data_IF_623196520922
#
_entry.id   IF_623196520922
#
_cell.length_a   1.000
_cell.length_b   1.000
_cell.length_c   1.000
_cell.angle_alpha   90.00
_cell.angle_beta   90.00
_cell.angle_gamma   90.00
#
_symmetry.space_group_name_H-M   'P 1'
#
loop_
_entity.id
_entity.type
_entity.pdbx_description
1 polymer ?
#
# COMPACT_ATOMS: atom_id res chain seq x y z
N UNK A 1 -34.36 -18.25 66.74
CA UNK A 1 -33.18 -18.39 65.42
C UNK A 1 -32.40 -18.19 65.46
N UNK A 2 -31.28 -18.57 65.05
CA UNK A 2 -30.14 -17.82 64.99
C UNK A 2 -29.73 -17.28 64.42
N UNK A 3 -28.77 -15.80 64.25
CA UNK A 3 -28.83 -14.97 63.43
C UNK A 3 -27.74 -15.63 62.11
N UNK A 4 -27.93 -15.88 60.94
CA UNK A 4 -27.67 -15.87 59.51
C UNK A 4 -25.87 -15.48 59.74
N UNK A 5 -25.17 -16.01 60.32
CA UNK A 5 -23.78 -15.80 60.10
C UNK A 5 -22.84 -14.98 59.57
N UNK A 6 -23.35 -15.02 58.24
CA UNK A 6 -22.83 -13.51 57.36
C UNK A 6 -23.74 -12.10 57.63
N UNK A 7 -24.70 -11.89 58.77
CA UNK A 7 -25.20 -10.80 58.54
C UNK A 7 -24.29 -9.75 59.59
N UNK A 8 -23.87 -9.86 60.49
CA UNK A 8 -22.63 -9.38 61.17
C UNK A 8 -20.86 -9.54 60.17
N UNK A 9 -21.18 -10.12 59.54
CA UNK A 9 -19.49 -10.32 58.60
C UNK A 9 -19.79 -9.40 56.96
N UNK A 10 -20.58 -8.70 56.65
CA UNK A 10 -20.63 -8.42 55.73
C UNK A 10 -19.69 -7.14 55.39
N UNK A 11 -19.42 -6.16 56.52
CA UNK A 11 -18.93 -5.09 55.94
C UNK A 11 -17.26 -5.38 55.65
N UNK A 12 -16.64 -6.15 56.53
CA UNK A 12 -15.61 -6.29 56.21
C UNK A 12 -15.07 -7.11 55.56
N UNK A 13 -15.86 -8.38 54.83
CA UNK A 13 -15.86 -9.11 53.76
C UNK A 13 -16.21 -8.43 52.42
N UNK A 14 -17.66 -7.83 52.52
CA UNK A 14 -17.41 -6.38 51.54
C UNK A 14 -16.06 -5.92 50.99
N UNK A 15 -15.90 -4.90 52.18
CA UNK A 15 -14.17 -4.04 51.75
C UNK A 15 -13.24 -5.17 51.28
N UNK A 16 -13.07 -5.90 52.04
CA UNK A 16 -11.62 -6.71 51.50
C UNK A 16 -11.94 -7.52 49.99
N UNK A 17 -13.41 -8.40 49.43
CA UNK A 17 -14.05 -8.27 48.21
C UNK A 17 -13.73 -7.13 46.79
N UNK A 18 -14.08 -5.93 47.30
CA UNK A 18 -13.47 -4.40 46.40
C UNK A 18 -12.24 -4.45 46.41
N UNK A 19 -11.37 -4.61 47.56
CA UNK A 19 -9.92 -4.00 47.41
C UNK A 19 -9.10 -5.12 46.63
N UNK A 20 -10.10 -6.34 46.61
CA UNK A 20 -9.02 -7.52 45.68
C UNK A 20 -9.41 -7.08 44.01
N UNK A 21 -11.09 -6.88 43.77
CA UNK A 21 -11.53 -6.92 42.33
C UNK A 21 -10.39 -5.03 42.44
N UNK A 22 -10.37 -4.59 43.44
CA UNK A 22 -10.13 -3.07 42.53
C UNK A 22 -7.88 -3.14 42.57
N UNK A 23 -7.74 -4.30 42.75
CA UNK A 23 -6.23 -4.84 42.97
C UNK A 23 -6.14 -5.06 41.60
N UNK A 24 -7.25 -6.19 40.87
CA UNK A 24 -7.02 -6.40 38.95
C UNK A 24 -7.70 -7.99 39.47
N UNK A 25 -7.80 -8.47 40.48
CA UNK A 25 -8.54 -10.12 40.72
C UNK A 25 -10.06 -9.49 39.91
N UNK A 26 -10.34 -10.96 39.31
CA UNK A 26 -11.45 -11.63 38.72
C UNK A 26 -12.80 -11.72 39.68
N UNK A 27 -14.10 -10.89 39.44
CA UNK A 27 -14.84 -11.25 41.14
C UNK A 27 -15.25 -12.75 40.84
N UNK A 28 -15.35 -13.75 40.04
CA UNK A 28 -15.32 -14.83 39.83
C UNK A 28 -14.34 -15.81 40.18
N UNK A 29 -12.71 -15.25 40.26
CA UNK A 29 -11.90 -15.91 41.21
C UNK A 29 -11.54 -15.49 42.62
N UNK A 30 -12.24 -14.24 42.88
CA UNK A 30 -12.55 -14.08 44.33
C UNK A 30 -13.49 -14.89 45.28
N UNK A 31 -14.65 -14.78 44.21
CA UNK A 31 -15.67 -15.70 45.14
C UNK A 31 -15.97 -17.06 44.73
N UNK A 32 -14.93 -17.84 44.55
CA UNK A 32 -14.27 -19.17 44.32
C UNK A 32 -13.51 -19.89 45.51
N UNK A 33 -12.52 -18.59 46.01
CA UNK A 33 -12.00 -19.16 46.99
C UNK A 33 -13.16 -19.76 48.79
N UNK A 34 -12.61 -20.54 49.55
CA UNK A 34 -13.35 -20.22 50.49
C UNK A 34 -13.09 -19.45 51.78
N UNK A 35 -14.25 -19.46 52.05
CA UNK A 35 -14.84 -18.16 52.91
C UNK A 35 -15.13 -17.15 52.30
N UNK A 36 -14.87 -16.97 51.14
CA UNK A 36 -15.58 -16.04 50.32
C UNK A 36 -17.23 -16.41 49.66
N UNK A 37 -18.12 -14.81 49.98
CA UNK A 37 -19.37 -15.01 49.58
C UNK A 37 -19.31 -15.51 47.96
N UNK A 38 -19.80 -16.33 47.66
CA UNK A 38 -20.71 -16.63 46.24
C UNK A 38 -21.20 -15.61 45.17
N UNK A 39 -20.54 -15.34 43.85
CA UNK A 39 -20.91 -14.29 42.76
C UNK A 39 -22.43 -13.84 43.20
N UNK A 40 -23.20 -15.19 43.05
CA UNK A 40 -24.80 -14.68 43.44
C UNK A 40 -25.03 -13.45 44.65
N UNK A 41 -24.22 -14.03 45.98
CA UNK A 41 -24.28 -13.21 47.32
C UNK A 41 -23.92 -11.95 46.76
N UNK A 42 -22.63 -11.75 46.17
CA UNK A 42 -22.96 -10.58 45.66
C UNK A 42 -23.35 -9.67 44.93
N UNK A 43 -24.00 -10.15 44.47
CA UNK A 43 -24.98 -9.43 43.02
C UNK A 43 -26.33 -9.30 43.68
N UNK A 44 -26.65 -9.80 44.73
CA UNK A 44 -27.85 -9.92 45.71
C UNK A 44 -27.51 -8.66 46.45
N UNK A 45 -26.45 -8.47 47.18
CA UNK A 45 -26.27 -7.44 48.04
C UNK A 45 -26.22 -6.07 47.11
N UNK A 46 -25.60 -5.94 45.70
CA UNK A 46 -25.34 -4.96 45.07
C UNK A 46 -26.85 -4.55 44.42
N UNK A 47 -27.64 -5.38 44.37
CA UNK A 47 -28.85 -4.84 44.03
C UNK A 47 -29.85 -4.14 45.48
N UNK A 48 -29.71 -4.76 46.40
CA UNK A 48 -30.23 -4.63 47.90
C UNK A 48 -29.56 -3.10 48.84
N UNK A 49 -28.51 -2.54 48.17
CA UNK A 49 -27.23 -1.61 48.42
C UNK A 49 -27.01 -0.58 47.32
N UNK A 50 -27.42 0.34 47.01
CA UNK A 50 -27.21 1.12 45.61
C UNK A 50 -25.94 1.20 46.11
N UNK A 51 -24.82 1.56 47.48
CA UNK A 51 -23.92 2.46 47.62
C UNK A 51 -22.96 1.31 47.39
N UNK A 52 -23.16 -0.08 47.68
CA UNK A 52 -22.26 -1.11 47.86
C UNK A 52 -21.96 -1.76 46.00
N UNK A 53 -23.26 -1.05 45.17
CA UNK A 53 -23.59 -1.50 44.00
C UNK A 53 -22.25 -0.59 43.17
N UNK A 54 -22.42 0.62 43.39
CA UNK A 54 -21.76 1.90 43.21
C UNK A 54 -19.76 1.52 43.19
N UNK A 55 -19.97 1.09 44.84
CA UNK A 55 -18.37 0.94 45.08
C UNK A 55 -18.19 -0.64 44.34
N UNK A 56 -18.83 -1.49 44.08
CA UNK A 56 -18.17 -2.50 43.55
C UNK A 56 -18.04 -2.28 41.73
N UNK A 57 -18.80 -1.32 40.85
CA UNK A 57 -19.01 -1.23 39.33
C UNK A 57 -17.43 -0.08 39.44
N UNK A 58 -17.03 0.33 40.72
CA UNK A 58 -16.16 1.16 40.38
C UNK A 58 -14.60 0.36 40.67
N UNK A 59 -14.90 -0.52 41.66
CA UNK A 59 -13.72 -1.54 42.14
C UNK A 59 -12.98 -2.18 40.63
N UNK A 60 -14.54 -2.51 39.67
CA UNK A 60 -14.32 -3.20 38.96
C UNK A 60 -13.38 -2.62 37.40
N UNK A 61 -14.11 -1.17 37.41
CA UNK A 61 -13.35 0.20 36.39
C UNK A 61 -11.91 -0.17 36.96
N UNK A 62 -11.36 -0.04 38.24
CA UNK A 62 -10.11 -0.02 38.45
C UNK A 62 -9.54 -1.49 37.97
N UNK A 63 -9.76 -2.36 38.54
CA UNK A 63 -9.31 -3.98 38.55
C UNK A 63 -9.15 -4.09 36.85
N UNK A 64 -10.01 -3.70 35.66
CA UNK A 64 -10.00 -4.01 34.26
C UNK A 64 -8.81 -2.73 33.93
N UNK A 65 -8.59 -1.29 35.01
CA UNK A 65 -7.40 -0.62 33.94
C UNK A 65 -6.21 -1.57 34.60
N UNK A 66 -6.50 -1.98 35.87
CA UNK A 66 -4.85 -2.39 36.17
C UNK A 66 -4.89 -3.90 35.09
N UNK A 67 -5.34 -4.58 35.32
CA UNK A 67 -5.48 -6.33 34.47
C UNK A 67 -4.69 -5.19 32.77
N UNK A 68 -5.47 -4.34 32.13
CA UNK A 68 -5.37 -3.86 30.59
C UNK A 68 -4.09 -2.96 30.78
N UNK A 69 -3.23 -2.88 31.70
CA UNK A 69 -1.93 -1.90 31.66
C UNK A 69 -0.90 -2.61 32.29
N UNK A 70 -1.40 -4.32 32.74
CA UNK A 70 -0.79 -4.82 33.68
C UNK A 70 0.67 -5.49 32.67
N UNK A 71 2.13 -5.07 33.26
CA UNK A 71 3.55 -5.14 32.84
C UNK A 71 3.33 -6.62 32.24
N UNK A 72 3.69 -7.18 30.88
CA UNK A 72 3.89 -8.41 30.74
C UNK A 72 5.12 -8.35 30.68
N UNK A 73 5.93 -9.40 31.04
CA UNK A 73 7.58 -9.49 31.23
C UNK A 73 7.97 -10.07 29.55
N UNK A 74 6.71 -11.50 29.78
CA UNK A 74 7.23 -12.42 28.43
C UNK A 74 6.61 -12.34 26.84
N UNK A 75 5.89 -10.99 27.48
CA UNK A 75 5.28 -10.34 25.66
C UNK A 75 5.93 -9.01 25.85
N UNK A 76 6.68 -8.15 26.56
CA UNK A 76 7.98 -7.37 26.73
C UNK A 76 9.15 -7.63 25.98
N UNK A 77 8.93 -9.15 26.17
CA UNK A 77 10.70 -9.44 26.21
C UNK A 77 10.26 -10.59 24.54
N UNK A 78 9.53 -11.04 24.24
CA UNK A 78 9.01 -11.18 22.63
C UNK A 78 8.86 -10.03 21.69
N UNK A 79 8.64 -8.85 22.07
CA UNK A 79 8.64 -7.88 21.61
C UNK A 79 10.49 -7.24 21.38
N UNK A 80 11.09 -6.98 21.91
CA UNK A 80 12.40 -6.52 22.58
C UNK A 80 13.28 -7.80 21.32
N UNK A 81 13.06 -9.02 21.93
CA UNK A 81 14.00 -10.11 20.54
C UNK A 81 13.23 -9.70 19.15
N UNK A 82 12.19 -9.63 18.77
CA UNK A 82 11.64 -9.04 17.46
C UNK A 82 11.98 -7.79 17.42
N UNK A 83 12.47 -6.73 17.91
CA UNK A 83 12.49 -5.05 17.56
C UNK A 83 14.55 -5.78 17.29
N UNK A 84 14.92 -6.48 18.01
CA UNK A 84 16.34 -7.04 18.02
C UNK A 84 16.55 -7.67 17.03
N UNK A 85 15.82 -8.29 15.86
CA UNK A 85 15.96 -8.76 15.14
C UNK A 85 15.76 -8.23 13.47
N UNK A 86 15.12 -6.60 13.72
CA UNK A 86 15.30 -6.10 12.91
C UNK A 86 13.96 -5.50 12.53
N UNK A 87 13.00 -5.96 12.76
CA UNK A 87 11.44 -5.89 12.48
C UNK A 87 11.20 -4.18 13.10
N UNK A 88 10.50 -3.80 12.46
CA UNK A 88 9.85 -2.39 12.54
C UNK A 88 8.61 -2.17 13.39
N UNK A 89 8.89 -1.61 14.82
CA UNK A 89 8.18 -1.71 15.94
C UNK A 89 6.51 -1.84 15.45
N UNK A 90 6.10 -0.72 13.58
CA UNK A 90 4.88 -0.97 13.20
C UNK A 90 4.35 -2.34 13.04
N UNK A 91 5.40 -2.97 12.62
CA UNK A 91 5.00 -4.42 11.88
C UNK A 91 4.61 -5.59 13.13
N UNK A 92 5.72 -5.63 14.62
CA UNK A 92 5.51 -5.98 15.24
C UNK A 92 4.30 -5.76 15.81
N UNK A 93 3.87 -4.81 16.14
CA UNK A 93 2.74 -4.31 16.82
C UNK A 93 1.20 -4.58 15.69
N UNK A 94 1.53 -5.09 14.76
CA UNK A 94 0.61 -5.39 13.80
C UNK A 94 -0.57 -6.84 14.26
N UNK A 95 0.50 -7.49 15.08
CA UNK A 95 0.59 -8.92 15.32
C UNK A 95 -0.16 -8.89 16.57
N UNK A 96 -2.19 -9.80 16.41
CA UNK A 96 -2.59 -10.37 17.05
C UNK A 96 -2.01 -10.69 18.68
N UNK A 97 -0.94 -11.40 18.76
CA UNK A 97 0.09 -12.04 19.46
C UNK A 97 1.11 -10.90 20.66
N UNK A 98 0.77 -9.94 20.07
CA UNK A 98 1.75 -8.79 20.39
C UNK A 98 1.01 -8.12 21.07
N UNK A 99 1.45 -6.81 22.23
CA UNK A 99 0.59 -6.22 23.16
C UNK A 99 0.35 -5.00 22.27
N UNK A 100 -1.30 -4.14 22.15
CA UNK A 100 -1.88 -3.01 22.06
C UNK A 100 -0.60 -1.83 21.85
N UNK A 101 -0.48 -1.22 20.54
CA UNK A 101 0.30 0.00 21.18
C UNK A 101 0.08 0.65 22.32
N UNK A 102 -1.10 0.90 22.67
CA UNK A 102 -1.45 1.43 23.54
C UNK A 102 -1.11 0.90 24.65
N UNK A 103 -0.93 -0.30 25.03
CA UNK A 103 0.09 -0.86 26.02
C UNK A 103 1.25 -0.84 26.20
N UNK A 104 2.16 -0.99 24.86
CA UNK A 104 3.15 -0.69 24.77
C UNK A 104 3.45 0.79 25.08
N UNK A 105 2.57 1.82 24.90
CA UNK A 105 3.20 2.95 24.86
C UNK A 105 2.90 3.13 26.60
N UNK A 106 2.12 2.99 27.11
CA UNK A 106 1.78 2.77 28.50
C UNK A 106 3.38 1.99 29.30
N UNK A 107 3.68 0.85 28.52
CA UNK A 107 4.54 0.41 29.48
C UNK A 107 5.81 1.41 29.46
N UNK A 108 6.09 1.75 28.36
CA UNK A 108 7.30 3.04 28.09
C UNK A 108 6.89 4.19 28.45
N UNK A 109 6.23 4.26 29.10
CA UNK A 109 5.85 5.60 30.21
C UNK A 109 6.18 5.44 31.46
N UNK A 110 6.27 4.27 32.19
CA UNK A 110 5.86 3.29 33.35
C UNK A 110 7.33 2.58 33.63
N UNK A 111 7.78 2.12 33.05
CA UNK A 111 8.72 1.13 33.11
C UNK A 111 10.18 1.39 32.47
N UNK A 112 11.04 2.21 33.30
CA UNK A 112 12.38 2.74 32.68
C UNK A 112 13.17 1.86 31.82
N UNK A 113 13.48 0.42 32.86
CA UNK A 113 14.08 -0.42 31.70
C UNK A 113 14.29 -0.79 30.81
N UNK A 114 12.53 -1.16 30.24
CA UNK A 114 11.75 -1.39 29.33
C UNK A 114 11.92 0.16 28.13
N UNK A 115 11.60 0.97 28.45
CA UNK A 115 11.89 1.94 27.61
C UNK A 115 13.30 2.31 26.97
N UNK A 116 14.14 2.12 27.79
CA UNK A 116 15.78 2.30 27.42
C UNK A 116 16.12 1.04 26.29
N UNK A 117 15.76 -0.07 26.94
CA UNK A 117 15.93 -1.28 25.79
C UNK A 117 15.43 -0.95 24.56
N UNK A 118 14.11 -0.29 24.48
CA UNK A 118 12.95 -0.02 23.24
C UNK A 118 14.26 1.00 22.48
N UNK A 119 14.59 1.96 23.45
CA UNK A 119 15.02 3.46 22.69
C UNK A 119 16.35 2.63 22.05
N UNK A 120 17.33 1.87 22.80
CA UNK A 120 18.23 1.20 22.09
C UNK A 120 18.43 0.47 20.74
N UNK A 121 17.10 -0.31 20.79
CA UNK A 121 17.27 -1.05 19.84
C UNK A 121 16.75 0.03 18.55
N UNK A 122 15.37 0.60 18.51
CA UNK A 122 15.27 1.53 17.66
C UNK A 122 16.35 2.73 17.13
N UNK A 123 17.11 3.37 17.67
CA UNK A 123 18.41 4.09 17.46
C UNK A 123 19.64 3.19 16.47
N UNK A 124 19.70 1.76 17.30
CA UNK A 124 20.62 0.63 16.51
C UNK A 124 19.70 0.32 15.11
N UNK A 125 18.78 0.02 14.76
CA UNK A 125 17.56 0.54 13.46
C UNK A 125 17.88 1.44 12.44
N UNK A 126 18.12 3.03 13.29
CA UNK A 126 17.86 4.16 12.69
C UNK A 126 19.20 4.50 12.44
N UNK A 127 20.19 3.63 13.29
CA UNK A 127 21.73 4.32 12.11
C UNK A 127 21.46 3.38 11.28
N UNK A 128 21.32 2.16 11.20
CA UNK A 128 21.15 0.85 10.68
C UNK A 128 20.71 1.65 9.07
N UNK A 129 19.90 1.78 9.09
CA UNK A 129 18.81 2.30 7.93
C UNK A 129 19.64 3.71 7.22
N UNK A 130 19.86 4.50 8.09
CA UNK A 130 20.37 5.87 8.12
C UNK A 130 22.08 5.26 7.32
N UNK A 131 22.70 4.29 7.74
CA UNK A 131 23.48 4.16 7.22
C UNK A 131 23.67 3.31 5.73
N UNK A 132 22.67 2.24 5.52
CA UNK A 132 21.92 2.06 4.44
C UNK A 132 21.70 3.45 3.05
N UNK A 133 21.06 3.76 3.51
CA UNK A 133 20.96 5.18 3.24
C UNK A 133 21.72 6.46 2.44
N UNK A 134 22.66 6.16 3.28
CA UNK A 134 23.84 7.46 3.10
C UNK A 134 24.83 6.85 2.11
N UNK A 135 24.71 5.67 2.22
CA UNK A 135 25.81 4.41 0.86
C UNK A 135 24.83 4.89 0.00
N UNK A 136 23.80 4.87 -0.40
CA UNK A 136 23.01 5.21 -1.54
C UNK A 136 23.33 6.78 -1.99
N UNK A 137 23.28 7.78 -0.78
CA UNK A 137 23.42 9.14 -1.49
C UNK A 137 25.07 9.01 -1.42
N UNK A 138 25.71 8.45 -1.20
CA UNK A 138 27.38 8.64 -1.16
C UNK A 138 28.32 7.94 -2.49
N UNK A 139 27.10 7.29 -3.16
CA UNK A 139 27.20 6.82 -4.13
C UNK A 139 28.40 7.71 -5.33
N UNK A 140 29.75 7.50 -5.82
CA UNK A 140 30.88 7.95 -6.02
C UNK A 140 30.68 8.37 -7.56
N UNK A 141 30.84 9.45 -8.46
CA UNK A 141 30.73 9.92 -9.54
C UNK A 141 31.36 8.56 -10.29
N UNK A 142 30.51 8.04 -11.31
CA UNK A 142 30.28 7.23 -12.25
C UNK A 142 30.15 7.27 -13.83
N UNK A 143 31.60 7.31 -14.20
CA UNK A 143 31.09 8.29 -15.77
C UNK A 143 30.18 7.49 -16.70
N UNK A 144 30.06 6.29 -16.75
CA UNK A 144 29.51 4.64 -17.32
C UNK A 144 27.92 5.13 -17.11
N UNK A 145 27.64 5.15 -15.69
CA UNK A 145 26.42 5.23 -15.34
C UNK A 145 25.78 7.00 -15.98
N UNK A 146 26.41 7.83 -15.68
CA UNK A 146 26.26 9.21 -15.86
C UNK A 146 26.23 9.43 -18.24
N UNK A 147 27.06 8.24 -18.51
CA UNK A 147 26.48 8.12 -19.92
C UNK A 147 25.22 7.53 -20.07
N UNK A 148 24.55 6.71 -20.01
CA UNK A 148 23.60 5.74 -19.75
C UNK A 148 22.61 6.77 -19.16
N UNK A 149 22.34 7.47 -18.64
CA UNK A 149 21.53 8.67 -18.00
C UNK A 149 21.30 9.35 -19.23
N UNK A 150 22.23 9.96 -19.96
CA UNK A 150 22.49 10.99 -21.06
C UNK A 150 22.01 10.22 -22.18
N UNK A 151 21.97 9.55 -22.24
CA UNK A 151 21.74 8.35 -23.39
C UNK A 151 20.04 8.05 -23.77
N UNK A 152 19.71 7.60 -22.29
CA UNK A 152 18.66 7.57 -22.19
C UNK A 152 17.15 8.41 -22.11
N UNK A 153 17.79 9.91 -21.69
CA UNK A 153 17.30 11.10 -21.87
C UNK A 153 16.75 11.77 -23.29
N UNK A 154 18.29 11.39 -23.89
CA UNK A 154 18.05 11.88 -25.44
C UNK A 154 16.94 11.42 -26.01
N UNK A 155 17.20 10.16 -25.82
CA UNK A 155 16.09 9.06 -26.54
C UNK A 155 14.66 9.58 -26.20
N UNK A 156 14.53 10.61 -25.75
CA UNK A 156 13.35 10.86 -25.33
C UNK A 156 12.42 10.25 -23.88
N UNK A 157 13.05 9.68 -23.06
CA UNK A 157 12.61 8.91 -21.52
C UNK A 157 12.89 10.39 -20.32
N UNK A 158 11.57 10.19 -19.98
CA UNK A 158 11.64 11.45 -18.42
C UNK A 158 12.63 10.90 -17.38
N UNK A 159 13.29 11.76 -16.90
CA UNK A 159 14.86 11.72 -16.37
C UNK A 159 14.44 11.42 -14.60
N UNK A 160 13.01 11.60 -14.24
CA UNK A 160 12.22 11.42 -13.12
C UNK A 160 11.48 9.52 -13.28
N UNK A 161 10.93 9.59 -13.89
CA UNK A 161 10.71 8.05 -14.44
C UNK A 161 11.70 7.05 -14.53
N UNK A 162 12.71 7.46 -15.38
CA UNK A 162 14.20 6.43 -15.71
C UNK A 162 14.57 6.25 -14.30
N UNK A 163 15.44 7.34 -13.67
CA UNK A 163 15.59 7.06 -12.04
C UNK A 163 14.41 6.54 -10.92
N UNK A 164 13.28 6.18 -11.38
CA UNK A 164 12.52 5.33 -10.34
C UNK A 164 12.23 3.80 -11.01
N UNK A 165 12.81 3.85 -12.23
CA UNK A 165 12.48 2.17 -12.21
C UNK A 165 13.47 1.41 -12.80
N UNK A 166 14.93 2.23 -12.56
CA UNK A 166 15.93 1.73 -12.79
C UNK A 166 16.82 1.77 -11.39
N UNK A 167 17.08 0.49 -10.62
CA UNK A 167 17.27 0.64 -9.21
C UNK A 167 19.04 0.67 -9.52
N UNK A 168 19.63 0.33 -10.89
CA UNK A 168 20.86 0.69 -10.50
C UNK A 168 21.64 2.28 -11.00
N UNK A 169 20.51 2.95 -11.34
CA UNK A 169 20.74 4.41 -11.61
C UNK A 169 21.04 4.71 -9.93
N UNK A 170 21.50 5.94 -9.99
CA UNK A 170 21.63 6.86 -8.96
C UNK A 170 20.32 7.43 -8.29
N UNK A 171 20.12 7.45 -6.67
CA UNK A 171 19.04 8.40 -6.49
C UNK A 171 19.24 9.98 -6.72
N UNK A 172 17.81 10.80 -6.96
CA UNK A 172 17.75 11.98 -7.31
C UNK A 172 18.85 12.76 -6.72
N UNK A 173 19.14 12.45 -5.78
CA UNK A 173 20.31 13.46 -4.38
C UNK A 173 21.48 12.87 -5.08
N UNK A 174 21.74 11.96 -5.40
CA UNK A 174 23.80 11.27 -5.98
C UNK A 174 23.24 12.19 -6.90
N UNK A 175 22.28 11.81 -8.05
CA UNK A 175 22.48 13.15 -9.09
C UNK A 175 22.18 14.67 -9.48
N UNK A 176 21.72 15.22 -8.35
CA UNK A 176 21.94 16.35 -7.78
C UNK A 176 23.28 16.62 -7.51
N UNK A 177 23.90 16.21 -6.55
CA UNK A 177 25.07 16.58 -6.21
C UNK A 177 26.46 16.35 -7.57
N UNK A 178 25.92 14.81 -8.01
CA UNK A 178 26.81 14.82 -9.79
C UNK A 178 26.71 15.83 -10.41
N UNK A 179 25.53 16.36 -10.47
CA UNK A 179 25.82 17.91 -11.43
C UNK A 179 26.82 18.83 -10.58
N UNK A 180 26.50 18.92 -9.52
CA UNK A 180 27.18 20.01 -9.06
C UNK A 180 28.83 20.24 -9.05
N UNK A 181 29.26 19.07 -8.88
CA UNK A 181 30.48 18.15 -9.02
C UNK A 181 31.06 18.35 -10.07
N UNK A 182 30.23 17.72 -11.54
CA UNK A 182 30.82 17.49 -12.80
C UNK A 182 30.07 18.73 -13.75
N UNK A 183 30.53 19.66 -13.82
CA UNK A 183 30.11 20.43 -14.65
C UNK A 183 29.35 20.44 -16.02
N UNK A 184 30.46 19.31 -16.79
CA UNK A 184 30.70 19.12 -18.07
C UNK A 184 29.20 17.92 -18.19
N UNK A 185 28.87 17.30 -17.42
CA UNK A 185 28.11 16.17 -17.17
C UNK A 185 26.39 17.20 -16.76
N UNK A 186 26.64 18.05 -15.84
CA UNK A 186 25.40 19.63 -16.06
C UNK A 186 25.01 20.04 -17.04
N UNK A 187 26.22 20.32 -17.72
CA UNK A 187 25.60 20.80 -19.43
C UNK A 187 25.38 19.44 -20.24
N UNK A 188 26.05 18.82 -20.14
CA UNK A 188 25.48 17.22 -21.07
C UNK A 188 23.95 16.88 -20.99
N UNK A 189 23.56 17.00 -19.54
CA UNK A 189 22.25 16.76 -19.23
C UNK A 189 20.95 17.51 -19.30
N UNK A 190 21.73 18.42 -19.22
CA UNK A 190 20.67 19.76 -19.90
C UNK A 190 20.01 19.88 -21.41
N UNK A 191 21.46 19.34 -21.61
CA UNK A 191 21.40 19.26 -23.76
C UNK A 191 20.51 18.38 -23.87
N UNK A 192 20.39 17.12 -23.43
CA UNK A 192 20.27 15.87 -23.49
C UNK A 192 18.48 15.84 -23.08
N UNK A 193 18.12 16.81 -22.02
CA UNK A 193 16.95 16.74 -21.56
C UNK A 193 16.24 17.69 -22.48
N UNK A 194 16.51 19.11 -23.09
CA UNK A 194 16.20 19.66 -24.18
C UNK A 194 15.70 18.97 -25.29
N UNK A 195 17.13 18.30 -25.60
CA UNK A 195 16.81 17.12 -27.24
C UNK A 195 15.63 16.11 -26.88
N UNK A 196 15.55 15.37 -25.55
CA UNK A 196 14.06 14.43 -25.37
C UNK A 196 12.77 15.11 -25.07
N UNK A 197 13.08 16.62 -24.51
CA UNK A 197 11.75 17.14 -24.62
C UNK A 197 11.83 17.76 -26.14
N UNK A 198 12.21 17.92 -26.67
CA UNK A 198 12.00 18.27 -28.57
C UNK A 198 11.24 16.91 -28.60
N UNK A 199 12.22 15.91 -28.66
CA UNK A 199 11.53 14.45 -29.32
C UNK A 199 10.07 14.24 -29.17
N UNK A 200 10.20 13.76 -27.55
CA UNK A 200 8.69 14.02 -27.21
C UNK A 200 7.67 14.94 -27.67
N UNK A 201 7.87 16.18 -27.96
CA UNK A 201 6.87 17.44 -28.25
C UNK A 201 6.61 17.33 -30.16
N UNK A 202 7.77 17.09 -30.49
CA UNK A 202 6.96 16.19 -32.41
C UNK A 202 6.72 15.01 -32.62
N UNK A 203 6.75 14.04 -31.12
CA UNK A 203 6.00 12.82 -31.11
C UNK A 203 4.42 13.12 -30.84
N UNK A 204 4.42 13.66 -29.92
CA UNK A 204 2.96 14.60 -29.70
C UNK A 204 2.20 15.82 -30.88
N UNK A 205 3.28 16.32 -31.59
CA UNK A 205 2.73 17.44 -32.41
C UNK A 205 1.98 16.64 -33.97
N UNK A 206 2.91 15.48 -33.68
CA UNK A 206 2.30 14.86 -35.07
C UNK A 206 1.14 14.12 -34.85
N UNK A 207 0.24 14.15 -33.80
CA UNK A 207 -0.69 13.43 -33.86
C UNK A 207 -1.68 14.84 -33.07
N UNK A 208 -2.51 15.08 -34.26
CA UNK A 208 -3.41 16.13 -34.31
C UNK A 208 -4.58 15.38 -33.27
N UNK A 209 -5.34 16.48 -32.88
CA UNK A 209 -6.91 15.89 -32.99
C UNK A 209 -7.65 15.56 -34.36
N UNK A 210 -7.68 16.51 -35.37
CA UNK A 210 -7.94 16.06 -36.90
C UNK A 210 -7.11 14.29 -37.13
N UNK A 211 -6.32 14.39 -36.74
CA UNK A 211 -5.39 13.02 -37.37
C UNK A 211 -5.92 11.85 -36.81
N UNK A 212 -6.05 12.63 -34.90
CA UNK A 212 -6.28 11.05 -34.22
C UNK A 212 -8.38 10.76 -34.42
N UNK A 213 -8.92 11.70 -35.14
CA UNK A 213 -10.38 11.45 -35.45
C UNK A 213 -10.64 10.82 -36.64
N UNK A 214 -9.35 10.70 -37.60
CA UNK A 214 -9.59 10.17 -38.94
C UNK A 214 -9.05 9.11 -38.55
N UNK A 215 -7.37 8.67 -37.93
CA UNK A 215 -7.40 7.31 -37.50
C UNK A 215 -8.15 6.59 -36.97
N UNK A 216 -9.14 7.11 -36.01
CA UNK A 216 -10.21 6.40 -34.98
C UNK A 216 -11.45 6.56 -35.94
N UNK A 217 -12.03 6.78 -36.74
CA UNK A 217 -12.92 6.77 -37.73
C UNK A 217 -12.45 5.92 -38.87
N UNK A 218 -10.75 5.58 -39.44
CA UNK A 218 -10.44 4.62 -39.70
C UNK A 218 -11.26 3.02 -39.40
N UNK A 219 -10.15 3.09 -38.19
CA UNK A 219 -10.43 1.86 -37.39
C UNK A 219 -11.57 1.31 -37.03
N UNK A 220 -12.67 2.04 -37.10
CA UNK A 220 -14.34 2.01 -36.78
C UNK A 220 -14.84 1.02 -38.13
N UNK A 221 -14.00 1.48 -39.09
CA UNK A 221 -14.42 1.10 -40.90
C UNK A 221 -13.88 0.07 -40.99
N UNK A 222 -13.39 -1.09 -39.90
CA UNK A 222 -12.89 -1.97 -40.57
C UNK A 222 -10.96 -2.02 -40.89
N UNK A 223 -10.35 -0.63 -40.67
CA UNK A 223 -8.93 -0.52 -40.40
C UNK A 223 -8.09 -1.03 -39.48
N UNK A 224 -7.12 -1.88 -39.76
CA UNK A 224 -5.87 -1.92 -38.89
C UNK A 224 -5.09 -0.96 -38.68
N UNK A 225 -4.30 -0.67 -37.13
CA UNK A 225 -2.91 0.23 -37.34
C UNK A 225 -1.96 -0.04 -38.25
N UNK A 226 -2.04 -1.42 -38.45
CA UNK A 226 -0.72 -2.23 -39.47
C UNK A 226 -1.13 -1.58 -40.82
N UNK A 227 -2.36 -1.97 -41.38
CA UNK A 227 -3.21 -1.60 -42.77
C UNK A 227 -3.00 0.06 -42.74
N UNK A 228 -3.04 1.13 -41.72
CA UNK A 228 -3.54 2.14 -41.76
C UNK A 228 -2.09 3.01 -41.96
N UNK A 229 -0.57 2.38 -41.51
CA UNK A 229 0.55 2.84 -41.00
C UNK A 229 0.78 2.22 -42.49
N UNK A 230 0.64 1.92 -43.37
CA UNK A 230 0.80 1.64 -45.34
C UNK A 230 0.36 2.36 -46.01
N UNK A 231 -0.68 3.61 -45.65
CA UNK A 231 -0.84 4.31 -46.50
C UNK A 231 -0.56 5.83 -46.53
N UNK A 232 -0.54 6.74 -47.64
CA UNK A 232 0.92 7.38 -47.71
C UNK A 232 0.46 8.75 -46.89
N UNK A 233 -0.74 8.67 -46.06
CA UNK A 233 -1.27 9.91 -45.14
C UNK A 233 -0.81 9.99 -43.86
N UNK A 234 -0.57 8.50 -43.84
CA UNK A 234 -0.81 7.80 -42.35
C UNK A 234 0.25 7.47 -41.34
N UNK A 235 0.48 7.77 -40.43
CA UNK A 235 1.83 7.85 -39.07
C UNK A 235 2.62 6.39 -39.33
N UNK A 236 3.37 6.16 -39.81
CA UNK A 236 4.09 4.71 -39.44
C UNK A 236 3.53 4.08 -38.08
N UNK A 237 4.03 2.72 -38.60
CA UNK A 237 3.72 1.86 -37.28
C UNK A 237 3.82 2.26 -36.03
N UNK A 238 5.42 2.49 -36.32
CA UNK A 238 5.96 2.93 -34.82
C UNK A 238 5.54 4.13 -34.28
N UNK A 239 5.15 5.03 -34.69
CA UNK A 239 4.77 6.37 -34.41
C UNK A 239 2.89 6.44 -33.74
N UNK A 240 2.58 5.26 -34.49
CA UNK A 240 1.16 4.82 -34.17
C UNK A 240 0.78 4.19 -32.36
N UNK A 241 1.92 3.06 -32.58
CA UNK A 241 1.48 2.77 -31.16
C UNK A 241 3.17 3.67 -30.39
N UNK A 242 3.91 4.55 -30.40
CA UNK A 242 4.44 5.28 -29.99
C UNK A 242 3.36 6.04 -28.83
N UNK A 243 2.76 6.42 -29.67
CA UNK A 243 1.22 7.01 -29.41
C UNK A 243 0.50 6.22 -28.22
N UNK A 244 -0.02 5.35 -29.04
CA UNK A 244 -0.57 4.71 -27.70
C UNK A 244 0.11 4.43 -26.42
N UNK A 245 1.42 4.04 -26.55
CA UNK A 245 2.32 3.75 -25.14
C UNK A 245 2.27 5.26 -24.44
N UNK A 246 2.54 6.31 -24.80
CA UNK A 246 2.51 7.92 -24.70
C UNK A 246 1.45 8.95 -24.15
N UNK A 247 0.44 8.31 -24.69
CA UNK A 247 -1.02 9.63 -24.51
C UNK A 247 -2.33 8.52 -24.02
N UNK A 248 -2.59 8.68 -23.33
CA UNK A 248 -3.73 7.68 -22.37
C UNK A 248 -4.82 8.21 -23.16
N UNK A 249 -5.02 9.61 -23.85
CA UNK A 249 -6.49 9.96 -24.75
C UNK A 249 -6.46 9.22 -25.59
N UNK A 250 -5.04 9.30 -26.60
CA UNK A 250 -5.50 8.42 -28.00
C UNK A 250 -5.63 6.95 -27.84
N UNK A 251 -4.93 6.34 -26.91
CA UNK A 251 -4.96 5.07 -26.67
C UNK A 251 -6.18 4.99 -26.09
N UNK A 252 -7.27 5.40 -25.26
CA UNK A 252 -8.69 5.09 -25.62
C UNK A 252 -9.74 4.87 -26.28
N UNK A 253 -9.19 6.44 -27.45
CA UNK A 253 -9.93 6.30 -28.14
C UNK A 253 -9.57 5.33 -29.70
N UNK A 254 -8.62 5.01 -29.25
CA UNK A 254 -8.26 3.05 -29.94
C UNK A 254 -8.51 2.47 -29.80
N UNK A 255 -8.81 2.28 -28.24
CA UNK A 255 -9.64 0.75 -27.92
C UNK A 255 -10.83 1.01 -28.33
N UNK A 256 -11.72 1.79 -27.77
CA UNK A 256 -13.12 2.41 -28.13
C UNK A 256 -13.15 1.65 -29.81
N UNK A 257 -12.21 2.39 -30.85
CA UNK A 257 -12.59 2.35 -32.25
C UNK A 257 -12.14 0.84 -32.47
N UNK A 258 -11.33 0.09 -31.94
CA UNK A 258 -11.12 -1.03 -32.33
C UNK A 258 -12.46 -2.31 -31.94
N UNK A 259 -12.99 -2.16 -30.52
CA UNK A 259 -14.37 -2.05 -30.07
C UNK A 259 -15.59 -2.38 -31.30
N UNK A 260 -15.42 -1.28 -31.17
CA UNK A 260 -16.57 -0.51 -32.76
C UNK A 260 -16.46 -1.20 -33.70
N UNK A 261 -15.02 -1.65 -34.42
CA UNK A 261 -14.46 -2.24 -35.11
C UNK A 261 -15.10 -3.71 -35.05
N UNK A 262 -14.84 -4.72 -34.02
CA UNK A 262 -15.24 -6.19 -33.98
C UNK A 262 -16.80 -5.67 -34.39
N UNK A 263 -17.32 -5.19 -33.99
CA UNK A 263 -19.20 -5.01 -34.11
C UNK A 263 -19.15 -4.57 -36.07
N UNK A 264 -18.39 -3.62 -36.48
CA UNK A 264 -18.56 -3.57 -37.95
C UNK A 264 -18.18 -4.70 -38.82
N UNK A 265 -17.07 -5.63 -38.36
CA UNK A 265 -16.99 -6.63 -39.07
C UNK A 265 -18.28 -8.06 -39.02
N UNK A 266 -18.72 -8.03 -37.79
CA UNK A 266 -20.03 -8.78 -37.84
C UNK A 266 -21.19 -8.15 -38.36
N UNK A 267 -21.55 -6.91 -39.00
CA UNK A 267 -22.34 -6.06 -39.68
C UNK A 267 -22.62 -6.66 -41.03
N UNK A 268 -20.87 -6.59 -41.42
CA UNK A 268 -20.27 -6.65 -42.53
C UNK A 268 -20.19 -8.18 -43.04
N UNK A 269 -20.28 -9.29 -41.95
CA UNK A 269 -20.41 -10.89 -42.50
C UNK A 269 -22.04 -10.66 -42.48
N UNK A 270 -22.58 -10.18 -41.81
CA UNK A 270 -24.23 -10.25 -42.29
C UNK A 270 -24.93 -9.59 -43.77
N UNK A 271 -24.36 -8.72 -44.02
CA UNK A 271 -24.65 -7.98 -45.04
C UNK A 271 -24.03 -8.95 -46.52
N UNK A 272 -22.96 -9.71 -46.14
CA UNK A 272 -22.01 -10.52 -47.59
C UNK A 272 -23.36 -11.68 -47.59
N UNK A 273 -23.58 -11.77 -46.17
CA UNK A 273 -24.38 -13.63 -46.36
C UNK A 273 -25.77 -13.44 -47.15
N UNK A 274 -26.02 -11.71 -46.64
CA UNK A 274 -27.21 -11.68 -47.35
C UNK A 274 -27.18 -11.69 -48.83
N UNK A 275 -26.11 -11.04 -49.40
CA UNK A 275 -25.93 -10.85 -51.06
C UNK A 275 -25.15 -12.19 -51.35
N UNK A 276 -25.43 -13.50 -51.25
CA UNK A 276 -24.84 -14.37 -51.29
C UNK A 276 -23.31 -14.40 -51.62
N UNK A 277 -22.65 -13.46 -50.95
CA UNK A 277 -20.88 -13.58 -51.17
C UNK A 277 -20.17 -14.75 -50.51
N UNK A 278 -19.43 -15.73 -50.42
CA UNK A 278 -18.84 -16.14 -49.53
C UNK A 278 -17.93 -15.24 -48.93
N UNK A 279 -18.71 -15.21 -47.88
CA UNK A 279 -18.17 -13.92 -46.19
C UNK A 279 -16.52 -14.48 -45.81
N UNK A 280 -16.32 -15.46 -46.43
CA UNK A 280 -14.87 -16.05 -45.78
C UNK A 280 -13.51 -15.47 -45.43
N UNK A 281 -13.29 -14.36 -46.33
CA UNK A 281 -12.14 -13.54 -46.02
C UNK A 281 -12.64 -12.70 -44.67
N UNK A 282 -13.67 -12.40 -44.28
CA UNK A 282 -14.13 -11.23 -43.58
C UNK A 282 -14.95 -12.11 -42.02
N UNK A 283 -15.18 -13.32 -42.72
CA UNK A 283 -15.49 -14.83 -41.46
C UNK A 283 -14.31 -14.72 -40.79
N UNK A 284 -12.95 -14.83 -41.55
CA UNK A 284 -11.65 -15.42 -41.08
C UNK A 284 -10.81 -14.06 -40.29
N UNK A 285 -11.10 -13.09 -40.48
CA UNK A 285 -10.09 -11.78 -39.68
C UNK A 285 -11.36 -11.16 -38.27
N UNK A 286 -12.46 -11.32 -38.41
CA UNK A 286 -13.36 -11.42 -37.41
C UNK A 286 -12.91 -12.47 -35.98
N UNK A 287 -12.82 -13.78 -36.76
CA UNK A 287 -12.34 -14.97 -36.14
C UNK A 287 -10.80 -14.59 -35.15
N UNK A 288 -9.99 -14.27 -35.88
CA UNK A 288 -8.83 -13.57 -35.43
C UNK A 288 -8.63 -12.66 -34.48
N UNK A 289 -9.84 -11.67 -34.49
CA UNK A 289 -10.41 -11.01 -33.74
C UNK A 289 -10.53 -11.18 -32.45
N UNK A 290 -11.60 -11.82 -32.01
CA UNK A 290 -12.14 -12.92 -31.25
C UNK A 290 -11.62 -13.53 -30.64
N UNK A 291 -10.20 -14.19 -31.04
CA UNK A 291 -9.32 -15.21 -30.45
C UNK A 291 -8.36 -14.63 -29.88
N UNK A 292 -8.06 -13.31 -29.73
CA UNK A 292 -7.15 -12.43 -29.49
C UNK A 292 -6.60 -12.72 -28.32
N UNK A 293 -5.29 -13.00 -27.54
CA UNK A 293 -4.98 -13.08 -26.56
C UNK A 293 -4.40 -11.93 -25.64
N UNK A 294 -5.29 -11.64 -24.66
CA UNK A 294 -6.07 -10.46 -24.27
C UNK A 294 -7.11 -10.19 -23.94
N UNK A 295 -8.03 -10.61 -24.36
CA UNK A 295 -9.62 -10.79 -24.67
C UNK A 295 -10.16 -11.59 -23.08
N UNK A 296 -9.49 -12.22 -22.98
CA UNK A 296 -9.30 -12.79 -21.29
C UNK A 296 -8.84 -12.06 -19.99
N UNK A 297 -8.47 -11.21 -20.19
CA UNK A 297 -7.94 -10.55 -19.09
C UNK A 297 -8.68 -9.33 -18.32
N UNK A 298 -10.20 -9.38 -19.08
CA UNK A 298 -11.12 -8.67 -18.76
C UNK A 298 -12.77 -9.46 -17.89
N UNK A 299 -12.14 -10.76 -17.42
CA UNK A 299 -13.19 -11.04 -16.50
C UNK A 299 -12.99 -11.34 -14.88
#
# INVERSE_FOLDING_TARGET
>A
MAPRPYAQTHPHLRAALLARIAAGELPTAVCAEPGMPCYGSVYAWARADPAFGAALADARRRGAWRRRWRFDEAAAKALLARLAAGEPLTVVLRDPAMPSRNVVRHWRATQGEFQGEVHRLLAAQDRARKARHGQSRHRPWDARLADRILVAVTRGAPLQKLLTADPALPCRNVLIRWRREQPDFDQGLRAAVAVGQRRRGRAAAGCTPALTELIVARIREGASLASLSREPDMPSKATLYGWIATRPDFAGEVIKACEDREDWYGDQMLIAAEAGDPATALARRHARLQNRPGRKWRT
#
